data_IF_645425250197
#
_entry.id   IF_645425250197
#
_cell.length_a   1.000
_cell.length_b   1.000
_cell.length_c   1.000
_cell.angle_alpha   90.00
_cell.angle_beta   90.00
_cell.angle_gamma   90.00
#
_symmetry.space_group_name_H-M   'P 1'
#
loop_
_entity.id
_entity.type
_entity.pdbx_description
1 polymer ?
#
# COMPACT_ATOMS: atom_id res chain seq x y z
N UNK A 1 9.11 -18.47 -5.57
CA UNK A 1 10.01 -17.84 -6.71
C UNK A 1 10.83 -17.25 -5.20
N UNK A 2 12.13 -18.17 -5.06
CA UNK A 2 12.82 -16.97 -3.64
C UNK A 2 14.01 -16.29 -4.76
N UNK A 3 13.70 -15.04 -4.12
CA UNK A 3 15.20 -14.11 -4.65
C UNK A 3 16.10 -13.86 -3.43
N UNK A 4 17.52 -14.67 -3.78
CA UNK A 4 17.85 -14.49 -2.95
C UNK A 4 19.36 -13.40 -3.57
N UNK A 5 19.22 -12.73 -4.31
CA UNK A 5 19.86 -11.56 -4.62
C UNK A 5 19.38 -10.86 -5.18
N UNK A 6 19.47 -10.59 -6.46
CA UNK A 6 18.93 -9.43 -7.60
C UNK A 6 17.54 -9.56 -7.57
N UNK A 7 16.75 -8.46 -7.54
CA UNK A 7 15.70 -8.66 -8.12
C UNK A 7 14.78 -9.35 -9.06
N UNK A 8 13.72 -10.39 -9.37
CA UNK A 8 13.15 -10.12 -10.32
C UNK A 8 12.57 -9.31 -11.40
N UNK A 9 13.88 -9.11 -12.33
CA UNK A 9 13.34 -8.17 -13.39
C UNK A 9 12.48 -8.36 -14.48
N UNK A 10 11.99 -7.11 -14.86
CA UNK A 10 10.84 -7.33 -16.23
C UNK A 10 10.89 -6.04 -16.69
N UNK A 11 10.69 -6.13 -18.19
CA UNK A 11 10.63 -4.60 -19.01
C UNK A 11 10.13 -5.39 -20.29
N UNK A 12 8.85 -5.04 -20.07
CA UNK A 12 7.98 -4.85 -21.34
C UNK A 12 6.72 -3.78 -21.52
N UNK A 13 6.11 -4.07 -22.92
CA UNK A 13 5.46 -2.79 -22.62
C UNK A 13 3.80 -3.65 -21.65
N UNK A 14 3.32 -4.41 -21.86
CA UNK A 14 2.25 -4.99 -20.52
C UNK A 14 3.06 -6.08 -20.14
N UNK A 15 3.46 -6.22 -18.73
CA UNK A 15 3.68 -7.26 -17.72
C UNK A 15 2.32 -7.66 -17.17
N UNK A 16 1.74 -9.10 -17.62
CA UNK A 16 0.79 -9.87 -16.57
C UNK A 16 1.52 -11.16 -15.93
N UNK A 17 1.31 -11.19 -14.79
CA UNK A 17 1.75 -12.17 -13.75
C UNK A 17 0.30 -12.80 -13.15
N UNK A 18 0.40 -14.39 -12.60
CA UNK A 18 -0.28 -14.94 -12.63
C UNK A 18 -0.12 -15.92 -11.74
N UNK A 19 -0.63 -15.94 -10.63
CA UNK A 19 -0.48 -17.03 -9.57
C UNK A 19 0.51 -17.42 -8.98
N UNK A 20 1.65 -15.83 -9.05
CA UNK A 20 3.03 -15.88 -8.95
C UNK A 20 3.76 -15.47 -7.39
N UNK A 21 4.01 -16.56 -6.61
CA UNK A 21 4.64 -16.14 -5.05
C UNK A 21 6.04 -15.80 -5.48
N UNK A 22 6.41 -14.22 -4.46
CA UNK A 22 7.50 -13.89 -4.68
C UNK A 22 8.05 -13.79 -3.57
N UNK A 23 9.32 -14.45 -2.84
CA UNK A 23 9.70 -13.98 -1.32
C UNK A 23 10.89 -14.06 -1.46
N UNK A 24 11.57 -13.12 -0.58
CA UNK A 24 13.15 -13.13 -0.02
C UNK A 24 13.55 -14.65 0.84
N UNK A 25 14.45 -14.93 -0.22
CA UNK A 25 15.41 -15.70 0.55
C UNK A 25 15.80 -15.70 2.07
N UNK A 26 15.45 -15.85 3.10
CA UNK A 26 15.67 -15.79 4.23
C UNK A 26 16.94 -16.13 4.69
N UNK A 27 17.92 -16.72 4.09
CA UNK A 27 19.15 -16.87 4.02
C UNK A 27 19.76 -16.11 3.84
N UNK A 28 19.48 -14.94 2.98
CA UNK A 28 20.32 -13.81 2.06
C UNK A 28 19.74 -12.59 2.44
N UNK A 29 21.18 -12.02 3.39
CA UNK A 29 20.80 -10.93 3.49
C UNK A 29 20.77 -9.68 2.82
N UNK A 30 19.92 -8.92 2.62
CA UNK A 30 19.27 -7.97 1.46
C UNK A 30 19.50 -6.34 2.08
N UNK A 31 20.18 -6.09 1.47
CA UNK A 31 20.39 -4.49 1.24
C UNK A 31 19.17 -3.51 1.77
N UNK A 32 19.10 -1.85 2.44
CA UNK A 32 18.39 -1.56 2.10
C UNK A 32 17.67 -1.20 0.78
N UNK A 33 16.89 -0.81 0.81
CA UNK A 33 16.26 -0.89 -1.32
C UNK A 33 15.67 -2.30 -1.50
N UNK A 34 16.00 -3.25 -0.98
CA UNK A 34 15.67 -4.53 -1.77
C UNK A 34 14.19 -4.91 -2.45
N UNK A 35 14.07 -5.61 -3.82
CA UNK A 35 12.83 -5.46 -4.24
C UNK A 35 12.71 -6.76 -4.69
N UNK A 36 11.38 -7.75 -4.45
CA UNK A 36 10.82 -8.65 -5.23
C UNK A 36 10.93 -8.80 -6.81
N UNK A 37 9.97 -7.91 -7.38
CA UNK A 37 9.87 -7.46 -8.41
C UNK A 37 10.45 -5.66 -9.13
N UNK A 38 11.24 -6.17 -9.80
CA UNK A 38 11.47 -4.50 -10.70
C UNK A 38 11.16 -4.46 -12.21
N UNK A 39 10.31 -4.01 -11.99
CA UNK A 39 9.30 -3.88 -13.31
C UNK A 39 9.47 -2.42 -13.97
N UNK A 40 9.73 -2.32 -15.46
CA UNK A 40 9.81 -1.56 -16.31
C UNK A 40 8.44 -1.66 -17.15
N UNK A 41 7.47 -1.46 -17.04
CA UNK A 41 6.30 -1.71 -18.01
C UNK A 41 5.38 -0.10 -17.92
N UNK A 42 4.65 -0.61 -19.04
CA UNK A 42 3.11 0.50 -19.36
C UNK A 42 2.02 -0.08 -18.71
N UNK A 43 1.93 -1.25 -18.72
CA UNK A 43 0.80 -1.74 -17.51
C UNK A 43 1.68 -3.33 -17.36
N UNK A 44 1.12 -3.35 -15.63
CA UNK A 44 1.27 -4.10 -14.97
C UNK A 44 -0.17 -5.26 -14.24
N UNK A 45 -0.27 -6.14 -14.19
CA UNK A 45 -1.68 -6.83 -14.27
C UNK A 45 -1.08 -8.02 -13.26
N UNK A 46 -1.13 -7.66 -12.07
CA UNK A 46 -1.25 -8.96 -11.10
C UNK A 46 -2.54 -9.51 -10.75
N UNK A 47 -2.37 -11.23 -11.26
CA UNK A 47 -4.35 -11.42 -10.82
C UNK A 47 -4.25 -12.80 -10.41
N UNK A 48 -5.15 -13.43 -10.00
CA UNK A 48 -5.03 -15.01 -9.78
C UNK A 48 -4.64 -14.84 -7.95
N UNK A 49 -5.36 -16.51 -7.48
CA UNK A 49 -5.16 -16.98 -6.06
C UNK A 49 -3.24 -16.82 -5.85
N UNK A 50 -2.86 -16.13 -5.15
CA UNK A 50 -1.78 -15.98 -4.16
C UNK A 50 -0.66 -15.85 -5.22
N UNK A 51 -0.94 -14.47 -5.74
CA UNK A 51 -0.12 -13.67 -5.49
C UNK A 51 0.88 -12.69 -4.50
N UNK A 52 1.39 -14.17 -3.89
CA UNK A 52 2.11 -13.27 -2.64
C UNK A 52 3.53 -12.84 -2.66
N UNK A 53 3.40 -11.68 -2.21
CA UNK A 53 4.91 -10.68 -1.90
C UNK A 53 5.33 -10.82 -0.54
N UNK A 54 6.54 -11.49 -0.19
CA UNK A 54 6.84 -11.43 1.20
C UNK A 54 7.73 -10.49 1.31
N UNK A 55 8.10 -9.59 1.71
CA UNK A 55 8.50 -8.06 1.90
C UNK A 55 8.87 -8.43 3.65
N UNK A 56 10.23 -9.21 3.83
CA UNK A 56 11.17 -9.57 5.13
C UNK A 56 10.23 -9.20 6.31
N UNK A 57 11.18 -10.30 7.10
CA UNK A 57 11.09 -10.75 8.67
C UNK A 57 9.60 -11.08 9.23
N UNK A 58 8.60 -11.86 8.36
CA UNK A 58 7.56 -12.44 8.53
C UNK A 58 7.32 -13.49 9.87
N UNK A 59 8.66 -14.27 9.87
CA UNK A 59 9.37 -15.23 10.63
C UNK A 59 9.95 -14.64 12.05
N UNK A 60 9.54 -13.63 12.25
CA UNK A 60 9.92 -13.14 13.32
C UNK A 60 9.06 -13.25 14.75
N UNK A 61 8.44 -14.01 15.05
CA UNK A 61 7.79 -14.68 15.93
C UNK A 61 7.68 -13.97 17.18
N UNK A 62 6.45 -13.41 17.75
CA UNK A 62 6.27 -12.36 18.38
C UNK A 62 6.69 -12.70 19.98
N UNK A 63 7.60 -13.91 20.52
CA UNK A 63 8.14 -13.84 21.57
C UNK A 63 9.30 -12.94 22.43
N UNK A 64 10.07 -12.52 21.16
CA UNK A 64 11.34 -12.03 22.00
C UNK A 64 11.85 -10.30 20.99
N UNK A 65 10.71 -9.58 21.08
CA UNK A 65 11.41 -7.97 20.53
C UNK A 65 11.79 -7.37 21.78
N UNK A 66 13.11 -8.03 22.37
CA UNK A 66 14.08 -6.95 23.18
C UNK A 66 14.85 -6.42 22.67
N UNK A 67 15.31 -5.92 21.78
CA UNK A 67 16.87 -4.72 22.02
C UNK A 67 17.38 -5.37 21.12
N UNK A 68 17.29 -5.19 19.53
CA UNK A 68 17.85 -4.41 18.54
C UNK A 68 17.41 -3.15 18.25
N UNK A 69 18.01 -2.64 17.99
CA UNK A 69 17.98 -0.93 17.90
C UNK A 69 18.33 -1.06 16.46
N UNK A 70 16.98 -1.02 15.49
CA UNK A 70 17.26 0.11 13.65
C UNK A 70 18.26 -0.75 12.67
N UNK A 71 17.53 -1.98 12.52
CA UNK A 71 17.76 -2.38 11.41
C UNK A 71 17.02 -2.00 10.28
N UNK A 72 17.80 -0.86 9.32
CA UNK A 72 16.80 0.16 8.73
C UNK A 72 15.89 -0.69 7.61
N UNK A 73 14.86 -1.31 7.83
CA UNK A 73 14.02 -1.89 7.17
C UNK A 73 13.44 -0.99 6.18
N UNK A 74 13.57 0.43 6.19
CA UNK A 74 12.12 1.47 6.00
C UNK A 74 11.97 1.57 4.27
N UNK A 75 13.28 0.45 3.75
CA UNK A 75 12.84 1.05 2.04
C UNK A 75 12.77 -0.47 1.29
N UNK A 76 12.19 -1.43 2.13
CA UNK A 76 12.38 -2.73 0.79
C UNK A 76 10.69 -2.73 0.42
N UNK A 77 10.63 -3.27 -1.57
CA UNK A 77 9.42 -3.32 -1.47
C UNK A 77 9.03 -4.50 -2.22
N UNK A 78 7.52 -4.79 -2.27
CA UNK A 78 7.26 -5.89 -2.89
C UNK A 78 7.08 -5.67 -4.93
N UNK A 79 7.21 -4.54 -4.92
CA UNK A 79 7.00 -4.31 -6.59
C UNK A 79 7.77 -2.65 -6.60
N UNK A 80 9.28 -2.38 -7.40
CA UNK A 80 9.71 -1.15 -7.89
C UNK A 80 9.32 -1.05 -8.92
N UNK A 81 8.46 0.42 -9.80
CA UNK A 81 7.87 0.05 -11.08
C UNK A 81 8.49 1.26 -11.39
N UNK A 82 8.59 1.39 -12.73
CA UNK A 82 9.27 2.41 -14.01
C UNK A 82 7.98 2.46 -14.97
N UNK A 83 7.10 2.94 -14.92
CA UNK A 83 6.93 3.29 -16.32
C UNK A 83 7.60 3.70 -17.38
N UNK A 84 7.10 3.46 -18.96
CA UNK A 84 8.30 3.45 -20.01
C UNK A 84 7.44 4.77 -20.80
N UNK A 85 6.39 4.81 -21.10
CA UNK A 85 5.77 5.68 -21.85
C UNK A 85 4.69 6.20 -21.57
N UNK A 86 4.40 7.63 -21.35
CA UNK A 86 2.95 8.33 -21.44
C UNK A 86 2.24 8.31 -22.37
N UNK A 87 1.75 7.15 -22.74
CA UNK A 87 0.50 6.86 -23.82
C UNK A 87 -0.55 7.18 -22.83
N UNK A 88 -1.94 8.31 -23.53
CA UNK A 88 -3.03 8.10 -22.62
C UNK A 88 -3.47 7.02 -22.54
N UNK A 89 -4.15 6.84 -20.91
CA UNK A 89 -4.17 5.35 -20.55
C UNK A 89 -3.31 4.50 -20.15
N UNK A 90 -2.09 4.87 -20.21
CA UNK A 90 -0.88 3.76 -20.46
C UNK A 90 -0.26 4.25 -18.73
N UNK A 91 0.89 3.75 -18.23
CA UNK A 91 1.28 3.58 -16.89
C UNK A 91 0.17 3.41 -15.55
N UNK A 92 -0.59 1.99 -15.94
CA UNK A 92 -1.43 1.18 -14.99
C UNK A 92 -0.91 0.32 -14.83
N UNK A 93 -1.44 -0.14 -13.29
CA UNK A 93 -1.29 -1.17 -12.40
C UNK A 93 -2.79 -1.47 -12.26
N UNK A 94 -2.74 -2.47 -11.93
CA UNK A 94 -4.11 -3.60 -11.24
C UNK A 94 -3.44 -4.83 -10.50
N UNK A 95 -3.55 -5.01 -9.51
CA UNK A 95 -3.41 -6.14 -8.68
C UNK A 95 -4.94 -6.40 -7.75
N UNK A 96 -4.91 -8.18 -8.24
CA UNK A 96 -6.25 -8.63 -8.02
C UNK A 96 -6.08 -9.55 -7.02
N UNK A 97 -6.80 -9.82 -5.90
CA UNK A 97 -6.66 -11.45 -5.88
C UNK A 97 -5.54 -11.40 -5.13
N UNK A 98 -5.05 -10.73 -4.52
CA UNK A 98 -3.39 -10.80 -4.20
C UNK A 98 -2.93 -10.68 -2.53
N UNK A 99 -1.62 -10.72 -2.35
CA UNK A 99 -1.24 -10.73 -0.37
C UNK A 99 0.21 -9.96 -0.88
N UNK A 100 0.36 -8.21 -0.25
CA UNK A 100 1.63 -8.64 0.06
C UNK A 100 1.87 -8.26 1.56
N UNK A 101 2.30 -9.33 2.48
CA UNK A 101 2.94 -9.78 3.33
C UNK A 101 4.28 -8.96 3.85
N UNK A 102 4.44 -8.78 5.57
CA UNK A 102 5.83 -8.08 5.89
C UNK A 102 5.85 -6.64 6.13
N UNK A 103 6.86 -6.58 6.18
CA UNK A 103 7.45 -4.92 6.70
C UNK A 103 7.89 -4.41 5.06
N UNK A 104 7.80 -2.98 4.95
CA UNK A 104 8.00 -2.36 3.52
C UNK A 104 6.92 -1.43 2.66
N UNK A 105 7.48 -1.40 1.48
CA UNK A 105 6.39 -0.85 0.34
C UNK A 105 5.88 -1.42 -0.14
N UNK A 106 4.28 -2.13 -0.25
CA UNK A 106 4.06 -2.61 -1.26
C UNK A 106 4.17 -2.20 -2.53
N UNK A 107 4.31 -1.00 -3.12
CA UNK A 107 4.67 -0.81 -4.33
C UNK A 107 5.25 0.67 -4.28
N UNK A 108 6.28 0.74 -4.80
CA UNK A 108 7.56 2.06 -5.17
C UNK A 108 7.62 2.18 -6.44
N UNK A 109 6.95 3.41 -6.58
CA UNK A 109 7.08 4.17 -7.81
C UNK A 109 7.73 5.26 -8.45
N UNK A 110 9.23 4.51 -9.55
CA UNK A 110 10.07 5.24 -9.68
C UNK A 110 10.00 5.68 -11.13
N UNK A 111 8.82 6.44 -11.94
CA UNK A 111 8.66 6.75 -13.53
C UNK A 111 7.45 7.05 -13.32
N UNK A 112 6.79 7.75 -14.00
CA UNK A 112 5.72 8.10 -14.66
C UNK A 112 4.38 7.03 -14.77
N UNK A 113 3.94 6.95 -14.05
CA UNK A 113 2.80 5.92 -13.42
C UNK A 113 1.61 6.95 -13.06
N UNK A 114 0.35 6.51 -13.53
CA UNK A 114 -0.84 7.37 -13.85
C UNK A 114 -2.19 6.75 -12.79
N UNK A 115 -2.17 5.24 -12.69
CA UNK A 115 -3.40 4.59 -12.11
C UNK A 115 -2.51 3.46 -11.08
N UNK A 116 -2.97 3.29 -10.31
CA UNK A 116 -3.28 1.89 -9.22
C UNK A 116 -4.51 1.52 -8.65
N UNK A 117 -4.50 0.46 -9.02
CA UNK A 117 -5.81 -0.32 -9.07
C UNK A 117 -5.80 -1.54 -7.95
N UNK A 118 -6.01 -1.62 -6.89
CA UNK A 118 -5.96 -3.18 -6.06
C UNK A 118 -7.82 -3.32 -5.50
N UNK A 119 -7.50 -4.45 -5.99
CA UNK A 119 -8.59 -5.21 -5.83
C UNK A 119 -8.68 -6.37 -5.54
N UNK A 120 -9.71 -6.58 -4.17
CA UNK A 120 -9.33 -7.60 -2.66
C UNK A 120 -8.01 -8.03 -2.91
N UNK A 121 -7.66 -7.31 -1.79
CA UNK A 121 -5.90 -7.16 -2.06
C UNK A 121 -5.65 -7.17 -0.17
N UNK A 122 -5.14 -7.91 0.30
CA UNK A 122 -4.10 -7.91 1.65
C UNK A 122 -3.05 -7.09 1.47
N UNK A 123 -2.73 -6.14 2.65
CA UNK A 123 -1.39 -5.66 2.78
C UNK A 123 -1.44 -6.50 4.74
N UNK A 124 -0.36 -6.86 4.98
CA UNK A 124 -0.29 -6.76 6.72
C UNK A 124 1.34 -6.29 7.08
N UNK A 125 1.30 -5.81 8.19
CA UNK A 125 2.76 -5.26 8.28
C UNK A 125 3.12 -4.08 8.11
N UNK A 126 4.03 -3.36 8.48
CA UNK A 126 4.86 -2.38 8.85
C UNK A 126 4.73 -1.41 7.34
N UNK A 127 5.15 -0.28 7.13
CA UNK A 127 5.39 -0.30 5.86
C UNK A 127 4.17 0.78 4.90
N UNK A 128 4.44 1.14 3.64
CA UNK A 128 3.13 1.81 3.06
C UNK A 128 2.78 0.53 1.94
N UNK A 129 1.33 0.79 1.44
CA UNK A 129 1.00 0.26 0.36
C UNK A 129 1.64 0.66 -1.12
N UNK A 130 1.89 2.58 -0.92
CA UNK A 130 1.96 3.16 -2.67
C UNK A 130 3.17 4.00 -1.81
N UNK A 131 4.40 4.12 -2.43
CA UNK A 131 5.39 4.75 -1.99
C UNK A 131 5.55 5.48 -2.64
N UNK A 132 5.75 6.97 -3.24
CA UNK A 132 5.75 7.78 -4.29
C UNK A 132 7.49 8.44 -4.43
N UNK A 133 8.30 7.91 -4.55
CA UNK A 133 9.31 8.36 -4.90
C UNK A 133 10.12 10.07 -5.09
N UNK A 134 10.58 10.81 -4.21
CA UNK A 134 11.08 12.16 -4.47
C UNK A 134 11.06 12.39 -5.72
N UNK A 135 12.42 11.79 -6.59
CA UNK A 135 12.40 12.45 -7.91
C UNK A 135 11.54 12.18 -9.08
N UNK A 136 10.44 11.38 -8.38
CA UNK A 136 10.00 10.97 -9.45
C UNK A 136 9.10 11.97 -10.64
N UNK A 137 8.80 11.46 -11.97
CA UNK A 137 7.86 12.59 -12.76
C UNK A 137 6.81 11.99 -12.89
N UNK A 138 6.09 11.22 -11.48
CA UNK A 138 4.84 10.65 -11.92
C UNK A 138 3.80 11.36 -11.96
N UNK A 139 2.77 11.16 -12.67
CA UNK A 139 1.65 11.73 -13.04
C UNK A 139 0.41 11.33 -12.80
N UNK A 140 0.49 10.09 -11.60
CA UNK A 140 -0.44 9.82 -10.13
C UNK A 140 -1.54 10.29 -9.95
N UNK A 141 -2.72 9.85 -10.65
CA UNK A 141 -4.00 11.10 -10.58
C UNK A 141 -4.81 9.90 -9.74
N UNK A 142 -4.94 8.37 -9.59
CA UNK A 142 -5.88 7.86 -9.29
C UNK A 142 -4.76 6.80 -8.72
N UNK A 143 -5.50 6.45 -7.00
CA UNK A 143 -5.36 5.20 -6.59
C UNK A 143 -6.33 4.49 -5.91
N UNK A 144 -7.09 3.51 -6.63
CA UNK A 144 -8.13 2.86 -6.10
C UNK A 144 -8.02 1.47 -5.45
N UNK A 145 -8.90 1.74 -4.45
CA UNK A 145 -8.87 0.02 -3.65
C UNK A 145 -10.16 0.03 -3.11
N UNK A 146 -10.15 -1.29 -4.07
CA UNK A 146 -11.68 -2.24 -3.55
C UNK A 146 -11.69 -3.37 -2.74
N UNK A 147 -12.41 -3.76 -2.18
CA UNK A 147 -12.04 -4.44 -1.14
C UNK A 147 -11.38 -4.92 -0.83
N UNK A 148 -10.20 -3.92 0.05
CA UNK A 148 -8.56 -3.96 0.42
C UNK A 148 -8.81 -4.17 2.13
N UNK A 149 -7.82 -4.70 2.64
CA UNK A 149 -7.28 -4.90 3.77
C UNK A 149 -6.05 -4.22 3.75
N UNK A 150 -5.90 -3.63 4.96
CA UNK A 150 -4.66 -2.96 5.43
C UNK A 150 -4.30 -3.68 7.15
N UNK A 151 -3.44 -4.20 7.55
CA UNK A 151 -3.43 -4.49 8.77
C UNK A 151 -2.09 -4.51 9.38
N UNK A 152 -2.09 -3.43 10.47
CA UNK A 152 -0.63 -2.62 10.67
C UNK A 152 0.08 -2.03 10.03
N UNK A 153 -0.51 -1.20 8.79
CA UNK A 153 0.27 -0.57 7.57
C UNK A 153 0.38 1.06 8.18
N UNK A 154 1.36 1.75 7.63
CA UNK A 154 1.83 2.73 7.82
C UNK A 154 0.95 3.99 7.80
N UNK A 155 0.56 3.52 6.15
CA UNK A 155 0.43 4.48 5.51
C UNK A 155 -0.27 3.66 3.93
N UNK A 156 -1.50 4.50 3.62
CA UNK A 156 -1.90 3.95 2.12
C UNK A 156 -1.09 4.38 1.08
N UNK A 157 -0.96 5.87 1.22
CA UNK A 157 0.40 6.47 0.55
C UNK A 157 1.36 7.16 0.95
N UNK A 158 2.53 7.49 0.86
CA UNK A 158 3.78 8.38 1.14
C UNK A 158 3.95 8.77 0.05
N UNK A 159 4.74 10.23 0.01
CA UNK A 159 4.55 10.71 -1.26
C UNK A 159 5.41 12.07 -0.69
N UNK A 160 6.63 11.58 -1.36
CA UNK A 160 8.12 12.53 -1.21
C UNK A 160 8.39 13.68 -1.90
N UNK A 161 8.89 14.83 -1.29
CA UNK A 161 9.98 15.51 -1.81
C UNK A 161 9.65 16.45 -3.05
N UNK A 162 10.39 16.39 -4.31
CA UNK A 162 9.98 17.04 -5.51
C UNK A 162 8.81 16.47 -6.20
N UNK A 163 8.06 16.05 -5.63
CA UNK A 163 6.67 15.09 -6.28
C UNK A 163 5.70 16.36 -5.45
N UNK A 164 5.32 16.81 -4.81
CA UNK A 164 4.27 17.34 -4.21
C UNK A 164 4.55 19.30 -4.73
N UNK A 165 5.87 19.58 -5.30
CA UNK A 165 6.29 20.75 -5.94
C UNK A 165 5.50 20.38 -7.08
N UNK A 166 5.32 19.44 -8.13
CA UNK A 166 5.43 19.42 -9.17
C UNK A 166 4.10 19.07 -9.34
N UNK A 167 3.21 18.39 -8.40
CA UNK A 167 1.75 17.95 -8.35
C UNK A 167 1.25 19.09 -8.25
N UNK A 168 1.50 19.75 -7.27
CA UNK A 168 0.99 22.02 -7.41
C UNK A 168 1.23 22.43 -8.06
N UNK A 169 2.37 22.40 -8.93
CA UNK A 169 2.74 23.52 -10.09
C UNK A 169 1.76 22.76 -10.99
N UNK A 170 1.41 21.87 -11.48
CA UNK A 170 0.66 21.57 -12.15
C UNK A 170 -0.58 21.55 -12.41
N UNK A 171 -1.40 21.64 -11.29
CA UNK A 171 -3.07 21.71 -10.58
C UNK A 171 -3.42 20.62 -10.55
N UNK A 172 -2.97 19.52 -11.13
CA UNK A 172 -3.45 18.04 -10.26
C UNK A 172 -3.27 17.56 -8.69
N UNK A 173 -3.93 16.77 -9.05
CA UNK A 173 -5.13 16.30 -7.45
C UNK A 173 -4.62 14.32 -7.99
N UNK A 174 -4.41 13.93 -6.94
CA UNK A 174 -4.08 12.54 -6.49
C UNK A 174 -5.69 12.60 -5.79
N UNK A 175 -6.43 11.43 -6.15
CA UNK A 175 -7.53 10.91 -5.60
C UNK A 175 -7.32 9.65 -5.32
N UNK A 176 -7.73 9.14 -4.06
CA UNK A 176 -7.69 8.05 -3.14
C UNK A 176 -8.90 7.29 -3.29
N UNK A 177 -9.16 6.65 -4.08
CA UNK A 177 -11.21 6.19 -3.99
C UNK A 177 -11.01 4.83 -3.31
N UNK A 178 -11.46 4.33 -1.97
CA UNK A 178 -11.79 3.34 -1.17
C UNK A 178 -13.24 2.89 -1.23
N UNK A 179 -13.31 1.67 -1.82
CA UNK A 179 -14.77 0.83 -2.08
C UNK A 179 -14.59 -0.88 -0.58
N UNK A 180 -15.74 -0.69 -0.01
CA UNK A 180 -15.35 -1.96 0.83
C UNK A 180 -13.96 -2.30 1.65
N UNK A 181 -13.12 -1.10 1.92
CA UNK A 181 -12.12 -0.97 2.40
C UNK A 181 -11.80 -1.03 4.30
N UNK A 182 -10.80 -2.24 4.47
CA UNK A 182 -10.58 -2.57 6.01
C UNK A 182 -8.83 -1.57 6.05
N UNK A 183 -8.93 -0.25 6.53
CA UNK A 183 -7.53 0.30 6.67
C UNK A 183 -7.43 0.11 8.51
N UNK A 184 -6.38 -0.56 9.20
CA UNK A 184 -6.10 -0.72 10.29
C UNK A 184 -4.11 -0.20 10.23
N UNK A 185 -4.32 1.20 10.57
CA UNK A 185 -2.95 1.83 10.97
C UNK A 185 -2.38 1.31 12.23
N UNK A 186 -0.72 1.37 11.79
CA UNK A 186 -0.34 1.29 13.41
C UNK A 186 -0.06 2.67 13.92
N UNK A 187 -0.80 2.90 15.26
CA UNK A 187 -0.80 3.62 16.15
C UNK A 187 0.33 4.79 16.21
N UNK A 188 1.36 4.39 16.34
CA UNK A 188 2.32 5.38 16.91
C UNK A 188 3.28 6.48 15.92
N UNK A 189 2.27 6.14 14.50
CA UNK A 189 3.75 6.79 13.35
C UNK A 189 2.79 7.24 11.99
N UNK A 190 1.54 6.53 11.93
CA UNK A 190 0.72 6.55 10.92
C UNK A 190 -0.38 7.50 10.67
N UNK A 191 -0.55 8.01 9.17
CA UNK A 191 -1.58 8.48 8.95
C UNK A 191 -1.49 7.97 7.59
N UNK A 192 -2.61 7.97 6.95
CA UNK A 192 -4.08 7.40 5.91
C UNK A 192 -2.74 7.81 4.76
N UNK A 193 -2.34 8.82 4.41
CA UNK A 193 -1.44 9.76 3.83
C UNK A 193 -0.30 10.28 4.43
N UNK A 194 0.94 9.95 3.86
CA UNK A 194 2.29 10.43 4.87
C UNK A 194 2.87 11.01 3.85
N UNK A 195 3.61 12.31 3.69
CA UNK A 195 4.05 13.50 3.12
C UNK A 195 5.48 13.80 3.56
N UNK A 196 6.19 13.98 2.83
CA UNK A 196 7.73 14.31 3.36
C UNK A 196 8.10 15.03 2.76
N UNK A 197 8.29 15.88 2.93
CA UNK A 197 8.83 17.39 2.32
C UNK A 197 9.73 18.64 2.86
N UNK A 198 10.56 19.28 3.37
CA UNK A 198 10.99 20.47 3.92
C UNK A 198 9.74 21.32 4.36
N UNK A 199 9.27 21.93 3.17
CA UNK A 199 8.13 22.56 2.75
C UNK A 199 7.04 22.20 2.38
N UNK A 200 5.46 22.49 2.58
CA UNK A 200 4.20 21.77 1.92
C UNK A 200 4.11 22.98 1.20
N UNK A 201 3.72 22.97 -0.27
CA UNK A 201 2.77 23.53 -0.47
C UNK A 201 1.90 24.37 -0.68
N UNK A 202 2.21 25.73 -0.49
CA UNK A 202 0.66 26.36 -0.71
C UNK A 202 -0.82 25.86 -0.85
N UNK A 203 -1.85 25.25 -0.35
CA UNK A 203 -2.79 24.78 -0.77
C UNK A 203 -2.64 23.13 -0.54
N UNK A 204 -1.70 22.50 -0.43
CA UNK A 204 -1.40 20.97 -0.29
C UNK A 204 -2.85 20.04 -0.22
N UNK A 205 -3.83 20.82 0.61
CA UNK A 205 -5.04 19.99 0.98
C UNK A 205 -6.34 19.74 -0.35
N UNK A 206 -5.82 20.85 -1.36
CA UNK A 206 -6.35 20.69 -2.65
C UNK A 206 -5.64 19.41 -3.60
N UNK A 207 -4.86 18.97 -3.23
CA UNK A 207 -3.48 18.47 -3.92
C UNK A 207 -4.66 16.97 -3.60
N UNK A 208 -5.03 16.57 -3.16
CA UNK A 208 -5.84 15.21 -2.70
C UNK A 208 -6.93 15.45 -2.51
N UNK A 209 -7.95 13.94 -2.92
CA UNK A 209 -9.07 13.55 -2.66
C UNK A 209 -9.37 12.85 -2.15
N UNK A 210 -10.23 12.11 -0.84
CA UNK A 210 -10.57 10.71 -0.49
C UNK A 210 -11.89 10.49 -0.48
N UNK A 211 -12.24 9.50 -1.46
CA UNK A 211 -13.62 8.70 -1.40
C UNK A 211 -13.64 7.86 -0.89
N UNK A 212 -14.44 7.82 -0.08
CA UNK A 212 -14.71 6.35 0.70
C UNK A 212 -16.41 5.65 0.12
N UNK A 213 -16.34 4.74 0.45
CA UNK A 213 -17.45 3.73 0.05
C UNK A 213 -17.77 2.57 1.06
N UNK A 214 -18.45 2.39 1.93
CA UNK A 214 -18.55 1.20 2.81
C UNK A 214 -17.03 0.69 3.38
N UNK A 215 -16.02 1.84 3.83
CA UNK A 215 -14.32 1.45 3.86
C UNK A 215 -14.94 2.11 5.58
N UNK A 216 -13.92 1.21 6.23
CA UNK A 216 -14.01 1.37 7.87
C UNK A 216 -12.70 1.62 7.78
N UNK A 217 -12.04 2.11 9.30
CA UNK A 217 -10.66 2.69 9.77
C UNK A 217 -10.93 2.12 11.44
N UNK A 218 -9.84 2.11 12.02
CA UNK A 218 -9.49 1.91 13.13
C UNK A 218 -9.91 3.03 13.89
N UNK A 219 -10.68 3.19 15.59
CA UNK A 219 -10.57 4.77 16.19
C UNK A 219 -9.25 5.57 16.10
N UNK A 220 -8.87 6.99 15.95
CA UNK A 220 -7.94 7.92 16.05
C UNK A 220 -7.40 7.99 14.87
N UNK A 221 -7.69 6.62 13.78
CA UNK A 221 -7.00 7.77 12.64
C UNK A 221 -6.40 8.62 12.08
N UNK A 222 -5.38 9.23 12.21
CA UNK A 222 -4.77 10.29 11.41
C UNK A 222 -4.75 10.29 9.63
N UNK A 223 -5.45 11.02 9.15
CA UNK A 223 -5.87 11.32 7.88
C UNK A 223 -4.69 11.66 7.16
N UNK A 224 -4.01 12.78 7.67
CA UNK A 224 -2.66 13.05 7.06
C UNK A 224 -1.77 13.44 8.02
N UNK A 225 -0.47 12.87 7.93
CA UNK A 225 0.75 13.18 8.59
C UNK A 225 1.97 14.05 7.59
N UNK A 226 3.03 14.57 8.08
CA UNK A 226 3.93 15.22 7.67
C UNK A 226 4.97 15.28 8.00
N UNK A 227 5.90 15.13 7.50
CA UNK A 227 7.76 15.11 8.02
C UNK A 227 8.40 15.78 7.06
N UNK A 228 9.22 16.77 7.65
CA UNK A 228 10.36 17.72 7.38
C UNK A 228 11.29 17.15 6.20
N UNK A 229 11.88 15.77 7.01
CA UNK A 229 12.45 14.90 6.95
C UNK A 229 12.13 13.41 6.72
N UNK A 230 12.75 12.29 6.55
CA UNK A 230 12.73 10.85 6.66
C UNK A 230 13.18 10.48 8.11
N UNK A 231 12.54 10.58 9.23
CA UNK A 231 12.21 10.84 10.75
C UNK A 231 12.57 11.31 11.41
N UNK A 232 12.10 12.62 10.89
CA UNK A 232 11.86 13.83 11.90
C UNK A 232 10.05 12.87 12.14
N UNK A 233 9.98 13.72 13.81
CA UNK A 233 8.52 13.34 14.03
C UNK A 233 7.46 13.58 13.38
N UNK A 234 6.33 13.14 12.55
CA UNK A 234 5.50 12.91 12.36
C UNK A 234 4.35 14.27 13.11
N UNK A 235 3.92 15.41 12.00
CA UNK A 235 3.04 16.51 12.39
C UNK A 235 1.78 16.52 11.25
N UNK A 236 0.78 17.28 12.65
CA UNK A 236 -0.39 17.70 11.76
C UNK A 236 -0.39 18.24 10.29
N UNK A 237 -0.49 18.71 9.81
CA UNK A 237 0.07 19.71 8.59
C UNK A 237 -1.87 20.50 9.11
N UNK A 238 -0.97 22.53 8.72
CA UNK A 238 -1.91 23.03 8.35
C UNK A 238 -2.95 22.89 7.48
N UNK A 239 -4.02 22.84 7.82
CA UNK A 239 -5.34 23.10 6.88
C UNK A 239 -5.58 21.20 6.49
N UNK A 240 -5.78 20.26 7.44
CA UNK A 240 -5.96 19.44 7.28
C UNK A 240 -7.48 19.24 7.62
N UNK A 241 -8.27 20.09 8.24
CA UNK A 241 -9.48 19.49 8.07
C UNK A 241 -10.19 20.32 6.92
N UNK A 242 -9.43 20.86 6.25
CA UNK A 242 -10.25 21.42 4.66
C UNK A 242 -10.27 20.59 3.99
N UNK A 243 -9.84 19.11 4.23
CA UNK A 243 -9.03 17.93 3.22
C UNK A 243 -10.54 17.69 2.68
N UNK A 244 -11.07 16.83 1.65
CA UNK A 244 -11.81 16.40 1.32
C UNK A 244 -11.96 15.39 1.56
N UNK A 245 -12.41 14.55 2.81
CA UNK A 245 -12.64 13.12 3.07
C UNK A 245 -14.04 13.05 2.99
N UNK A 246 -14.15 12.04 2.27
CA UNK A 246 -15.97 11.48 2.35
C UNK A 246 -15.69 10.03 2.49
N UNK A 247 -16.72 9.48 3.27
CA UNK A 247 -17.41 7.97 3.69
C UNK A 247 -16.35 7.08 3.80
N UNK A 248 -15.42 7.35 4.84
CA UNK A 248 -14.50 6.39 5.45
C UNK A 248 -15.11 6.51 6.75
N UNK A 249 -15.65 5.43 7.54
CA UNK A 249 -16.31 5.11 8.90
C UNK A 249 -15.40 5.06 9.83
N UNK A 250 -15.44 4.87 10.84
CA UNK A 250 -14.50 4.33 12.05
C UNK A 250 -14.85 3.43 12.85
N UNK A 251 -14.45 2.74 13.26
CA UNK A 251 -14.83 1.80 14.15
C UNK A 251 -13.94 0.91 15.22
N UNK A 252 -14.06 -0.02 16.15
CA UNK A 252 -13.42 -0.79 16.87
C UNK A 252 -12.87 -2.33 15.86
N UNK A 253 -12.08 -1.99 15.33
CA UNK A 253 -11.60 -3.33 14.04
C UNK A 253 -11.11 -4.49 15.23
N UNK A 254 -12.00 -5.59 15.09
CA UNK A 254 -11.45 -7.08 15.65
C UNK A 254 -11.24 -7.79 14.41
N UNK A 255 -10.09 -8.74 14.57
CA UNK A 255 -9.36 -9.25 13.23
C UNK A 255 -9.68 -10.66 13.72
N UNK A 256 -10.11 -11.55 13.26
CA UNK A 256 -10.45 -13.27 13.10
C UNK A 256 -9.12 -13.63 13.95
N UNK A 257 -7.86 -13.15 13.64
CA UNK A 257 -6.45 -14.19 14.58
C UNK A 257 -5.76 -13.17 14.69
N UNK A 258 -4.48 -13.23 15.29
CA UNK A 258 -3.48 -12.15 15.70
C UNK A 258 -2.33 -12.29 14.86
N UNK A 259 -2.39 -13.18 13.56
CA UNK A 259 -1.08 -13.54 12.76
C UNK A 259 -1.54 -12.51 11.76
N UNK A 260 -0.30 -12.10 11.10
CA UNK A 260 0.06 -10.57 9.71
C UNK A 260 0.20 -12.10 8.82
N UNK A 261 1.06 -12.92 9.02
CA UNK A 261 1.36 -14.30 8.14
C UNK A 261 0.12 -14.92 7.28
N UNK A 262 -0.95 -15.04 8.40
CA UNK A 262 -2.00 -15.93 7.79
C UNK A 262 -2.88 -15.18 7.03
N UNK A 263 -3.50 -15.26 5.69
CA UNK A 263 -4.52 -14.01 5.40
C UNK A 263 -6.20 -14.15 5.63
N UNK A 264 -6.24 -15.11 6.21
CA UNK A 264 -7.75 -15.39 7.38
C UNK A 264 -7.83 -14.36 8.38
N UNK A 265 -6.34 -14.92 9.33
CA UNK A 265 -6.61 -13.77 10.38
C UNK A 265 -7.02 -12.27 10.33
N UNK A 266 -6.57 -11.97 9.28
CA UNK A 266 -6.57 -10.46 8.66
C UNK A 266 -8.68 -9.98 8.37
N UNK A 267 -9.15 -11.26 8.31
CA UNK A 267 -10.80 -11.23 8.24
C UNK A 267 -10.88 -10.38 9.48
N UNK A 268 -11.95 -9.13 9.18
CA UNK A 268 -12.79 -8.18 10.37
C UNK A 268 -14.02 -9.16 11.09
N UNK A 269 -13.85 -9.39 12.00
CA UNK A 269 -15.35 -9.93 12.70
C UNK A 269 -15.96 -8.18 12.90
N UNK A 270 -16.65 -8.10 12.10
CA UNK A 270 -17.48 -6.97 12.29
C UNK A 270 -18.50 -7.46 13.32
N UNK A 271 -18.56 -6.31 14.45
CA UNK A 271 -20.03 -6.60 15.28
C UNK A 271 -20.53 -5.51 14.53
N UNK A 272 -21.88 -6.03 14.77
CA UNK A 272 -23.89 -5.79 14.32
C UNK A 272 -23.60 -3.70 14.09
N UNK A 273 -22.94 -2.56 14.58
CA UNK A 273 -23.26 -1.75 15.30
C UNK A 273 -22.29 -0.50 13.68
N UNK A 274 -21.88 -0.93 13.05
CA UNK A 274 -21.38 -0.45 11.44
C UNK A 274 -22.44 -0.31 10.83
N UNK A 275 -22.72 0.81 10.57
CA UNK A 275 -23.88 0.92 9.62
C UNK A 275 -23.41 1.26 8.15
N UNK A 276 -23.52 -0.08 7.52
CA UNK A 276 -22.94 -0.30 6.22
C UNK A 276 -23.99 -0.01 5.11
N UNK A 277 -24.01 0.17 3.93
CA UNK A 277 -25.17 0.36 2.83
C UNK A 277 -25.36 -0.90 2.80
N UNK A 278 -24.66 -2.22 3.23
CA UNK A 278 -24.98 -3.31 2.89
C UNK A 278 -24.69 -4.08 3.47
N UNK A 279 -25.99 -4.93 3.93
CA UNK A 279 -25.36 -5.83 5.25
C UNK A 279 -25.28 -7.17 4.97
N UNK A 280 -25.21 -7.43 3.38
CA UNK A 280 -24.16 -8.75 3.22
C UNK A 280 -23.04 -8.65 3.10
N UNK A 281 -22.27 -7.80 2.95
CA UNK A 281 -20.57 -7.34 2.05
C UNK A 281 -19.88 -6.99 3.67
N UNK A 282 -19.07 -8.27 3.96
CA UNK A 282 -18.49 -7.68 4.68
C UNK A 282 -17.11 -7.05 3.85
N UNK A 283 -17.06 -5.52 4.27
CA UNK A 283 -15.90 -4.79 3.37
C UNK A 283 -14.58 -5.82 3.87
N UNK A 284 -13.80 -5.68 3.13
CA UNK A 284 -12.08 -5.89 3.07
C UNK A 284 -11.60 -7.16 2.06
N UNK A 285 -10.65 -7.66 2.46
CA UNK A 285 -10.25 -8.71 1.55
C UNK A 285 -10.99 -9.91 1.55
N UNK A 286 -11.30 -10.78 0.82
CA UNK A 286 -11.98 -11.74 0.81
C UNK A 286 -10.97 -13.16 0.52
N UNK A 287 -10.41 -13.95 1.26
CA UNK A 287 -9.38 -15.02 0.64
C UNK A 287 -10.25 -16.11 -0.36
N UNK A 288 -9.45 -15.83 -1.40
CA UNK A 288 -9.95 -16.40 -2.84
C UNK A 288 -9.25 -18.89 -2.28
N UNK A 289 -10.41 -19.08 -2.08
CA UNK A 289 -10.15 -20.43 -2.18
C UNK A 289 -9.27 -20.96 -3.47
N UNK A 290 -8.16 -21.60 -2.72
CA UNK A 290 -7.42 -22.32 -3.62
C UNK A 290 -8.05 -22.92 -4.86
N UNK A 291 -8.11 -22.91 -5.89
CA UNK A 291 -8.75 -23.78 -7.35
C UNK A 291 -7.58 -24.71 -7.37
N UNK A 292 -7.86 -25.91 -6.66
CA UNK A 292 -6.45 -27.26 -6.81
C UNK A 292 -6.32 -27.55 -8.03
N UNK A 293 -5.48 -26.87 -8.64
CA UNK A 293 -4.63 -26.71 -9.78
C UNK A 293 -4.40 -28.79 -9.72
N UNK A 294 -5.83 -29.50 -9.96
CA UNK A 294 -5.42 -30.60 -10.85
C UNK A 294 -4.69 -30.66 -11.68
N UNK A 295 -3.72 -31.70 -11.32
CA UNK A 295 -2.93 -32.11 -12.39
C UNK A 295 -3.37 -33.28 -13.17
N UNK A 296 -3.69 -32.89 -14.34
CA UNK A 296 -3.74 -33.91 -15.07
C UNK A 296 -2.74 -34.14 -16.38
#
# INVERSE_FOLDING_TARGET
ILVSGAPLAAAATDLRLEGVSLEFDPATEFSAGAVLLKARAQSITLVGSMCLLTAADATASNANRRTVPNRRTGNRAAIAWKGIESKPGGNRLLMQDSEILGEGYGIHVDGNVQRIELVNVLKTGAGTICNIASETKTSLQTFRLERVTCRDVSSLVRCQGAWLDRISSARKKLSIELADCIVSLNAKESGLIEMIAPELPDRWNQLLEIIGENSVSAKGLQIVQWRRSPGDEPEIPPGTNDLLLEGLLTADLEFAGESLEVPTDSIVRMRSNIPLTSANSIPGYQPVESRSINAN
#
